data_IF_726362724793
#
_entry.id   IF_726362724793
#
_cell.length_a   1.000
_cell.length_b   1.000
_cell.length_c   1.000
_cell.angle_alpha   90.00
_cell.angle_beta   90.00
_cell.angle_gamma   90.00
#
_symmetry.space_group_name_H-M   'P 1'
#
loop_
_entity.id
_entity.type
_entity.pdbx_description
1 polymer ?
#
# COMPACT_ATOMS: atom_id res chain seq x y z
N UNK A 1 6.01 -12.84 6.62
CA UNK A 1 5.32 -11.72 5.66
C UNK A 1 6.12 -11.66 4.48
N UNK A 2 5.64 -11.72 3.15
CA UNK A 2 5.79 -11.74 1.61
C UNK A 2 5.73 -10.30 1.92
N UNK A 3 6.73 -9.24 1.02
CA UNK A 3 6.18 -8.36 0.49
C UNK A 3 7.29 -7.54 -0.65
N UNK A 4 6.65 -6.65 -1.48
CA UNK A 4 7.20 -5.86 -2.70
C UNK A 4 7.57 -4.96 -2.48
N UNK A 5 8.78 -4.80 -2.54
CA UNK A 5 9.78 -3.22 -2.50
C UNK A 5 8.97 -2.55 -4.35
N UNK A 6 8.40 -1.48 -4.39
CA UNK A 6 8.53 -0.90 -5.43
C UNK A 6 8.97 0.66 -5.22
N UNK A 7 9.11 1.54 -6.51
CA UNK A 7 9.22 2.82 -6.68
C UNK A 7 8.77 3.47 -7.72
N UNK A 8 7.82 4.57 -7.55
CA UNK A 8 7.88 5.59 -8.46
C UNK A 8 8.70 6.88 -8.33
N UNK A 9 9.34 7.05 -9.77
CA UNK A 9 10.22 8.07 -9.93
C UNK A 9 10.96 8.47 -8.40
N UNK A 10 11.68 7.56 -8.10
CA UNK A 10 12.63 7.50 -6.88
C UNK A 10 11.63 7.07 -5.39
N UNK A 11 10.69 7.63 -5.43
CA UNK A 11 9.96 7.07 -4.35
C UNK A 11 9.36 6.19 -4.06
N UNK A 12 9.94 5.61 -2.65
CA UNK A 12 9.86 3.77 -2.80
C UNK A 12 9.36 3.72 -1.40
N UNK A 13 8.45 2.56 -1.71
CA UNK A 13 7.52 2.13 -0.64
C UNK A 13 7.96 0.53 -0.16
N UNK A 14 7.61 -0.08 1.13
CA UNK A 14 7.04 -1.04 0.96
C UNK A 14 5.94 -2.09 0.94
N UNK A 15 5.24 -2.60 -0.24
CA UNK A 15 4.31 -2.87 -0.14
C UNK A 15 4.13 -4.73 0.34
N UNK A 16 2.92 -4.78 1.59
CA UNK A 16 2.30 -5.27 1.71
C UNK A 16 1.10 -6.18 1.74
N UNK A 17 0.55 -7.27 0.91
CA UNK A 17 -0.67 -7.80 0.25
C UNK A 17 -0.85 -8.27 2.01
N UNK A 18 -2.30 -7.43 2.21
CA UNK A 18 -3.01 -7.95 3.72
C UNK A 18 -4.09 -8.85 3.17
N UNK A 19 -4.34 -9.10 1.97
CA UNK A 19 -5.64 -10.00 1.41
C UNK A 19 -4.90 -11.05 1.79
N UNK A 20 -3.60 -11.55 1.89
CA UNK A 20 -2.95 -12.64 1.58
C UNK A 20 -2.08 -13.25 2.75
N UNK A 21 -1.55 -12.06 3.62
CA UNK A 21 -0.67 -12.14 4.26
C UNK A 21 -1.09 -11.46 5.91
N UNK A 22 -0.98 -12.36 6.88
CA UNK A 22 -1.05 -12.07 8.35
C UNK A 22 -0.96 -10.34 9.01
N UNK A 23 -1.11 -10.04 9.30
CA UNK A 23 -0.52 -7.85 9.45
C UNK A 23 -0.90 -8.43 10.90
N UNK A 24 0.08 -7.58 11.77
CA UNK A 24 0.64 -6.90 13.03
C UNK A 24 -0.18 -6.63 13.50
N UNK A 25 -1.08 -6.10 14.85
CA UNK A 25 -1.60 -5.10 15.46
C UNK A 25 -1.05 -3.90 15.47
N UNK A 26 -0.05 -4.21 15.64
CA UNK A 26 0.81 -2.30 16.00
C UNK A 26 1.74 -2.05 14.13
N UNK A 27 0.08 -1.71 13.48
CA UNK A 27 0.82 -1.13 12.14
C UNK A 27 2.09 -0.17 12.22
N UNK A 28 1.70 1.07 12.72
CA UNK A 28 2.74 1.96 12.87
C UNK A 28 4.26 1.63 13.42
N UNK A 29 4.30 0.64 14.35
CA UNK A 29 5.64 -0.02 14.36
C UNK A 29 6.01 -0.84 13.23
N UNK A 30 4.85 -1.94 12.46
CA UNK A 30 5.54 -2.15 11.40
C UNK A 30 6.11 -1.47 10.64
N UNK A 31 5.56 -0.06 10.42
CA UNK A 31 5.35 0.66 9.02
C UNK A 31 7.04 1.33 9.95
N UNK A 32 7.24 1.74 10.57
CA UNK A 32 9.06 2.25 11.49
C UNK A 32 10.36 1.00 10.95
N UNK A 33 9.85 -0.45 11.51
CA UNK A 33 10.65 -1.09 11.18
C UNK A 33 11.00 -1.85 10.20
N UNK A 34 10.05 -1.98 9.08
CA UNK A 34 10.35 -2.08 7.53
C UNK A 34 10.95 -1.23 6.86
N UNK A 35 10.41 -0.10 7.62
CA UNK A 35 11.62 1.36 6.18
C UNK A 35 12.74 1.58 7.14
N UNK A 36 13.06 1.38 7.97
CA UNK A 36 14.63 1.38 8.36
C UNK A 36 15.69 0.78 7.58
N UNK A 37 16.28 2.01 6.74
CA UNK A 37 17.11 1.63 5.63
C UNK A 37 18.50 0.50 6.14
N UNK A 38 18.36 0.68 7.23
CA UNK A 38 20.26 -0.38 7.74
C UNK A 38 19.43 -1.51 8.54
N UNK A 39 18.44 -1.74 8.86
CA UNK A 39 17.93 -2.99 10.12
C UNK A 39 16.60 -3.87 9.13
N UNK A 40 16.14 -3.05 8.01
CA UNK A 40 14.25 -2.92 7.80
C UNK A 40 15.22 -2.91 6.06
N UNK A 41 13.94 -3.61 5.57
CA UNK A 41 13.61 -3.88 3.94
C UNK A 41 14.39 -1.83 3.54
N UNK A 42 13.86 -1.04 3.86
CA UNK A 42 14.23 0.44 3.59
C UNK A 42 13.16 0.83 3.23
N UNK A 43 12.65 2.10 3.11
CA UNK A 43 11.99 2.59 1.94
C UNK A 43 11.28 3.82 2.75
N UNK A 44 10.84 4.94 1.70
CA UNK A 44 10.25 6.16 2.45
C UNK A 44 8.42 5.59 3.26
N UNK A 45 8.27 4.23 3.08
CA UNK A 45 6.91 4.02 4.32
C UNK A 45 6.55 2.62 3.74
N UNK A 46 5.30 2.38 4.34
CA UNK A 46 4.52 1.09 3.80
C UNK A 46 3.32 1.64 3.35
N UNK A 47 3.06 0.52 2.43
CA UNK A 47 2.07 0.31 1.81
C UNK A 47 1.31 -0.56 1.97
N UNK A 48 0.06 -0.63 2.58
CA UNK A 48 -0.93 -2.20 2.73
C UNK A 48 -1.86 -2.08 0.97
N UNK A 49 -2.04 -3.34 0.83
CA UNK A 49 -3.23 -3.61 -0.01
C UNK A 49 -4.11 -4.44 0.90
N UNK A 50 -5.34 -3.88 1.06
CA UNK A 50 -6.39 -4.18 2.07
C UNK A 50 -7.34 -4.48 1.57
N UNK A 51 -8.39 -5.54 1.86
CA UNK A 51 -9.99 -5.17 1.26
C UNK A 51 -10.28 -4.12 1.60
N UNK A 52 -11.44 -3.55 0.58
CA UNK A 52 -12.41 -2.13 0.83
C UNK A 52 -13.36 -2.48 1.44
N UNK A 53 -13.82 -1.33 2.58
CA UNK A 53 -14.34 -1.49 3.18
C UNK A 53 -15.99 -1.62 2.34
N UNK A 54 -16.62 -2.42 3.02
CA UNK A 54 -17.88 -2.91 2.60
C UNK A 54 -19.00 -1.48 1.88
N UNK A 55 -19.02 -0.17 2.44
CA UNK A 55 -19.38 0.96 1.93
C UNK A 55 -18.62 2.08 1.01
N UNK A 56 -17.30 0.89 0.73
CA UNK A 56 -16.88 2.04 -0.34
C UNK A 56 -16.75 1.10 -1.51
N UNK A 57 -17.31 1.65 -2.72
CA UNK A 57 -17.21 0.84 -3.89
C UNK A 57 -16.14 0.66 -5.34
N UNK A 58 -14.97 0.43 -3.94
CA UNK A 58 -13.74 0.31 -4.58
C UNK A 58 -13.50 -1.73 -4.57
N UNK A 59 -12.51 -1.65 -5.48
CA UNK A 59 -11.40 -2.71 -5.81
C UNK A 59 -10.48 -3.40 -4.69
N UNK A 60 -10.22 -2.55 -3.91
CA UNK A 60 -8.97 -2.28 -3.42
C UNK A 60 -8.91 -1.51 -2.24
N UNK A 61 -8.40 -1.21 -1.00
CA UNK A 61 -8.20 -0.22 -0.43
C UNK A 61 -6.05 -0.28 0.17
N UNK A 62 -5.84 0.87 0.02
CA UNK A 62 -4.53 1.66 0.08
C UNK A 62 -4.90 1.93 1.66
N UNK A 63 -4.04 1.51 2.46
CA UNK A 63 -3.50 2.47 3.75
C UNK A 63 -1.90 2.32 3.74
N UNK A 64 -1.60 3.81 3.93
CA UNK A 64 -0.14 4.23 3.68
C UNK A 64 0.80 4.89 4.85
N UNK A 65 1.77 4.21 5.18
CA UNK A 65 2.25 4.73 6.36
C UNK A 65 3.14 5.55 6.32
N UNK A 66 4.10 6.34 6.44
CA UNK A 66 5.44 7.13 6.86
C UNK A 66 6.43 5.84 6.93
N UNK A 67 7.61 6.63 6.65
CA UNK A 67 8.73 5.85 7.69
C UNK A 67 8.84 6.16 9.35
N UNK A 68 8.08 7.08 9.31
CA UNK A 68 7.87 6.96 10.86
C UNK A 68 6.70 6.46 11.49
N UNK A 69 6.11 5.75 10.73
CA UNK A 69 5.05 5.51 10.80
C UNK A 69 3.63 6.37 11.29
N UNK A 70 3.21 7.41 10.74
CA UNK A 70 2.12 7.88 10.67
C UNK A 70 1.50 7.75 9.47
N UNK A 71 0.01 7.85 9.65
CA UNK A 71 -0.51 7.15 8.22
C UNK A 71 -0.68 8.37 7.23
N UNK A 72 -0.89 8.06 6.14
CA UNK A 72 -0.79 9.57 5.40
C UNK A 72 -2.42 8.81 4.24
N UNK A 73 -3.05 10.48 4.26
CA UNK A 73 -4.21 9.97 3.18
C UNK A 73 -4.10 9.13 1.74
N UNK A 74 -2.87 10.06 0.74
CA UNK A 74 -2.68 9.23 -0.28
C UNK A 74 -1.08 9.76 -0.43
N UNK A 75 -0.89 8.97 -1.40
CA UNK A 75 0.55 9.13 -2.00
C UNK A 75 0.51 8.32 -3.49
N UNK A 76 0.66 9.87 -4.55
CA UNK A 76 0.38 10.25 -5.70
C UNK A 76 1.17 8.53 -6.71
N UNK A 77 2.65 8.70 -5.95
CA UNK A 77 3.56 7.99 -6.76
C UNK A 77 3.18 6.38 -6.07
N UNK A 78 3.03 6.13 -4.75
CA UNK A 78 2.60 5.26 -4.07
C UNK A 78 0.98 4.36 -4.73
N UNK A 79 0.49 5.34 -5.42
CA UNK A 79 -0.89 4.63 -5.96
C UNK A 79 -0.40 3.34 -7.00
N UNK A 80 0.43 4.59 -8.30
CA UNK A 80 0.57 3.97 -9.49
C UNK A 80 1.10 2.80 -9.12
N UNK A 81 2.38 2.29 -8.49
CA UNK A 81 2.90 0.97 -8.36
C UNK A 81 1.67 -0.03 -7.73
N UNK A 82 0.99 0.51 -7.05
CA UNK A 82 -0.11 -0.45 -6.41
C UNK A 82 -1.30 -1.26 -7.28
N UNK A 83 -1.40 0.66 -8.56
CA UNK A 83 -2.14 -0.04 -9.58
C UNK A 83 -1.43 -1.53 -10.48
N UNK A 84 0.15 -1.39 -10.82
CA UNK A 84 0.57 -2.08 -11.55
C UNK A 84 -0.13 -3.58 -10.68
N UNK A 85 0.72 -3.32 -9.41
CA UNK A 85 0.24 -4.42 -8.24
C UNK A 85 -1.01 -5.13 -8.26
N UNK A 86 -1.79 -4.78 -8.63
CA UNK A 86 -3.38 -5.32 -8.60
C UNK A 86 -3.51 -5.62 -9.83
N UNK A 87 -2.88 -5.31 -11.36
CA UNK A 87 -3.17 -5.93 -12.36
C UNK A 87 -2.87 -6.76 -12.46
N UNK A 88 -1.08 -7.09 -12.28
CA UNK A 88 -0.15 -8.00 -12.29
C UNK A 88 -0.36 -9.50 -11.31
N UNK A 89 -0.94 -9.20 -9.73
CA UNK A 89 -1.34 -10.48 -9.55
C UNK A 89 -3.05 -10.45 -9.61
N UNK A 90 -3.66 -10.02 -10.55
CA UNK A 90 -5.28 -10.49 -11.15
C UNK A 90 -6.14 -9.94 -9.38
N UNK A 91 -5.58 -8.80 -8.72
CA UNK A 91 -6.62 -8.57 -7.82
C UNK A 91 -8.00 -7.58 -8.87
N UNK A 92 -7.37 -6.86 -9.94
CA UNK A 92 -7.92 -6.28 -10.92
C UNK A 92 -7.56 -6.20 -12.01
N UNK A 93 -8.01 -7.28 -13.29
CA UNK A 93 -7.59 -7.13 -14.23
C UNK A 93 -8.32 -5.56 -15.46
N UNK A 94 -9.48 -5.01 -14.89
CA UNK A 94 -10.07 -4.34 -15.87
C UNK A 94 -9.43 -3.32 -15.65
N UNK A 95 -9.70 -2.28 -17.37
CA UNK A 95 -8.87 -1.02 -17.30
C UNK A 95 -8.84 0.06 -16.65
N UNK A 96 -10.17 0.27 -15.61
CA UNK A 96 -10.21 0.96 -14.82
C UNK A 96 -9.95 0.49 -13.35
N UNK A 97 -9.16 0.97 -12.34
CA UNK A 97 -8.93 0.16 -10.75
C UNK A 97 -9.82 1.44 -9.73
N UNK A 98 -10.63 1.34 -8.80
CA UNK A 98 -11.30 1.67 -8.01
C UNK A 98 -10.50 1.75 -6.76
N UNK A 99 -9.40 2.50 -6.17
CA UNK A 99 -9.09 2.41 -5.02
C UNK A 99 -9.38 3.33 -3.83
N UNK A 100 -9.97 2.34 -2.78
CA UNK A 100 -10.41 2.89 -1.48
C UNK A 100 -8.72 4.07 -0.83
N UNK A 101 -8.99 4.86 -0.51
CA UNK A 101 -7.55 5.89 -0.15
C UNK A 101 -8.11 6.69 1.33
N UNK A 102 -7.49 7.50 2.12
CA UNK A 102 -7.64 8.31 3.17
C UNK A 102 -8.57 9.27 2.36
N UNK A 103 -8.11 9.58 1.34
CA UNK A 103 -8.77 10.99 0.72
C UNK A 103 -10.01 10.28 0.19
N UNK A 104 -10.58 9.16 0.08
CA UNK A 104 -12.04 8.56 -0.44
C UNK A 104 -11.16 7.84 -1.36
N UNK A 105 -12.53 7.75 -2.61
CA UNK A 105 -12.25 6.37 -3.71
C UNK A 105 -11.70 7.73 -5.05
N UNK A 106 -10.31 6.66 -5.14
CA UNK A 106 -10.07 7.12 -6.63
C UNK A 106 -10.34 5.90 -7.73
N UNK A 107 -10.52 6.86 -8.85
CA UNK A 107 -10.32 6.20 -10.29
C UNK A 107 -8.93 6.19 -11.06
N UNK A 108 -8.48 5.00 -11.08
CA UNK A 108 -7.13 5.04 -11.97
C UNK A 108 -7.54 4.28 -13.24
#
# INVERSE_FOLDING_TARGET
MKFTKMHGIGNDYVYVDGLTESLPEDLPALARNISHRRFGVGGDGLILILRPSDSAQADVRMQMFNADGSESEMCGNGIRCLAKYAYEHGICRRETLRVETGCGVLSL
#
